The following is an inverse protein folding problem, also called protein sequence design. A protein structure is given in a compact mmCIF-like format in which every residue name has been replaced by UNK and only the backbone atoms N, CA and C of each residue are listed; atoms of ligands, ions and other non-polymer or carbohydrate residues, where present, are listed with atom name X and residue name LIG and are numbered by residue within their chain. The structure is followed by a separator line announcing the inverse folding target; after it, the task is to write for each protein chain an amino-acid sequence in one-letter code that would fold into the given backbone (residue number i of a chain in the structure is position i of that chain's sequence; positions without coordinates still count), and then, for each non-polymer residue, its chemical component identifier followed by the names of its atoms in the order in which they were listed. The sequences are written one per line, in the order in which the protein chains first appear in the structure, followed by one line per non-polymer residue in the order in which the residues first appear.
data_IF_718862567893
#
_entry.id   IF_718862567893
#
_cell.length_a   1.000
_cell.length_b   1.000
_cell.length_c   1.000
_cell.angle_alpha   90.00
_cell.angle_beta   90.00
_cell.angle_gamma   90.00
#
_symmetry.space_group_name_H-M   'P 1'
#
loop_
_entity.id
_entity.type
_entity.pdbx_description
1 polymer ?
#
# COMPACT_ATOMS: atom_id res chain seq x y z
N UNK A 1 -8.02 -28.36 -0.42
CA UNK A 1 -8.73 -27.48 -1.37
C UNK A 1 -7.78 -27.70 -2.52
N UNK A 2 -8.66 -27.99 -3.79
CA UNK A 2 -7.41 -27.83 -5.01
C UNK A 2 -7.21 -27.03 -4.76
N UNK A 3 -5.68 -26.69 -5.78
CA UNK A 3 -5.03 -25.63 -6.11
C UNK A 3 -5.33 -25.35 -7.74
N UNK A 4 -5.83 -23.73 -7.73
CA UNK A 4 -6.00 -23.28 -8.84
C UNK A 4 -5.12 -23.01 -10.28
N UNK A 5 -5.58 -22.83 -11.03
CA UNK A 5 -4.35 -22.89 -12.26
C UNK A 5 -4.08 -21.45 -11.85
N UNK A 6 -2.62 -21.22 -13.31
CA UNK A 6 -2.32 -20.48 -13.23
C UNK A 6 -2.63 -19.06 -13.95
N UNK A 7 -3.93 -19.83 -14.99
CA UNK A 7 -4.31 -19.06 -15.62
C UNK A 7 -5.74 -18.01 -14.97
N UNK A 8 -6.50 -18.89 -14.84
CA UNK A 8 -7.79 -18.03 -13.55
C UNK A 8 -6.98 -18.29 -12.42
N UNK A 9 -5.78 -18.26 -11.53
CA UNK A 9 -5.49 -16.83 -10.72
C UNK A 9 -5.35 -15.38 -11.36
N UNK A 10 -4.69 -15.65 -12.62
CA UNK A 10 -4.24 -13.98 -12.93
C UNK A 10 -5.38 -13.32 -13.61
N UNK A 11 -6.80 -14.37 -14.15
CA UNK A 11 -8.28 -13.81 -13.98
C UNK A 11 -8.81 -13.19 -13.10
N UNK A 12 -8.74 -13.74 -11.78
CA UNK A 12 -8.86 -12.90 -10.66
C UNK A 12 -8.65 -11.94 -10.11
N UNK A 13 -6.72 -12.29 -10.12
CA UNK A 13 -6.22 -11.07 -9.37
C UNK A 13 -6.70 -9.64 -10.29
N UNK A 14 -6.44 -9.76 -12.02
CA UNK A 14 -7.03 -8.62 -12.75
C UNK A 14 -8.60 -8.09 -12.36
N UNK A 15 -9.41 -9.45 -11.73
CA UNK A 15 -10.60 -8.66 -11.23
C UNK A 15 -10.66 -7.96 -10.07
N UNK A 16 -9.71 -8.18 -9.04
CA UNK A 16 -9.34 -7.73 -7.57
C UNK A 16 -8.99 -6.02 -7.79
N UNK A 17 -8.06 -5.89 -8.37
CA UNK A 17 -7.12 -5.11 -8.83
C UNK A 17 -8.21 -4.37 -9.73
N UNK A 18 -8.71 -4.69 -10.47
CA UNK A 18 -10.06 -3.51 -11.36
C UNK A 18 -10.87 -2.87 -9.91
N UNK A 19 -11.75 -3.73 -8.96
CA UNK A 19 -12.59 -3.77 -8.21
C UNK A 19 -11.96 -2.26 -7.11
N UNK A 20 -10.36 -2.47 -6.56
CA UNK A 20 -9.78 -1.89 -5.72
C UNK A 20 -9.95 -0.63 -6.31
N UNK A 21 -8.90 -0.65 -7.42
CA UNK A 21 -8.65 1.21 -8.01
C UNK A 21 -10.33 1.57 -8.20
N UNK A 22 -11.32 1.02 -8.39
CA UNK A 22 -13.08 1.40 -8.60
C UNK A 22 -13.59 1.79 -7.06
N UNK A 23 -13.04 1.29 -5.95
CA UNK A 23 -13.24 1.19 -4.59
C UNK A 23 -12.17 2.94 -3.86
N UNK A 24 -11.22 2.60 -4.51
CA UNK A 24 -10.23 3.25 -3.66
C UNK A 24 -9.24 4.46 -4.98
N UNK A 25 -10.23 5.03 -5.50
CA UNK A 25 -9.26 6.08 -6.98
C UNK A 25 -8.21 6.77 -6.30
N UNK A 26 -8.80 7.07 -5.05
CA UNK A 26 -7.17 8.35 -4.64
C UNK A 26 -6.15 7.42 -3.36
N UNK A 27 -5.96 5.94 -3.99
CA UNK A 27 -4.96 5.77 -2.78
C UNK A 27 -3.39 6.06 -3.25
N UNK A 28 -2.90 6.33 -2.13
CA UNK A 28 -1.45 7.36 -2.14
C UNK A 28 -0.82 6.78 -1.02
N UNK A 29 0.32 6.96 -1.18
CA UNK A 29 1.38 6.96 0.21
C UNK A 29 0.46 8.00 0.90
N UNK A 30 0.86 7.55 2.57
CA UNK A 30 -0.05 8.57 3.41
C UNK A 30 1.02 9.25 4.20
N UNK A 31 2.43 8.72 4.09
CA UNK A 31 3.87 9.13 4.89
C UNK A 31 4.05 10.49 4.22
N UNK A 32 4.14 11.47 5.24
CA UNK A 32 4.62 12.54 4.64
C UNK A 32 5.94 12.69 4.46
N UNK A 33 6.67 13.39 3.64
CA UNK A 33 7.93 13.38 3.03
C UNK A 33 8.16 14.04 2.04
N UNK A 34 9.33 14.97 1.92
CA UNK A 34 9.67 15.81 0.74
C UNK A 34 10.81 15.07 -0.08
N UNK A 35 11.37 14.20 0.35
CA UNK A 35 12.60 13.35 0.07
C UNK A 35 12.60 11.77 -0.11
N UNK A 36 14.07 11.08 -0.65
CA UNK A 36 13.78 9.98 -0.56
C UNK A 36 14.39 9.21 0.79
N UNK A 37 15.09 10.61 1.48
CA UNK A 37 15.58 10.18 2.43
C UNK A 37 14.97 10.02 3.61
N UNK A 38 13.96 11.13 3.84
CA UNK A 38 12.62 10.97 4.83
C UNK A 38 11.69 9.90 4.62
N UNK A 39 11.00 9.50 3.48
CA UNK A 39 10.70 8.41 3.33
C UNK A 39 11.01 6.87 3.79
N UNK A 40 12.60 7.41 3.33
CA UNK A 40 13.18 5.32 4.40
C UNK A 40 13.01 5.59 5.20
N UNK A 41 13.01 6.78 6.41
CA UNK A 41 13.14 6.94 7.79
C UNK A 41 11.51 6.55 7.94
N UNK A 42 10.94 6.97 7.51
CA UNK A 42 9.10 7.36 7.75
C UNK A 42 8.95 5.92 7.93
N UNK A 43 9.27 5.78 6.73
CA UNK A 43 9.10 3.67 6.31
C UNK A 43 9.67 2.80 7.34
N UNK A 44 10.12 3.05 7.90
CA UNK A 44 11.61 2.35 9.02
C UNK A 44 10.57 2.38 10.68
N UNK A 45 9.88 3.62 10.47
CA UNK A 45 9.45 4.17 11.44
C UNK A 45 7.75 3.37 11.46
N UNK A 46 7.08 3.51 10.48
CA UNK A 46 5.83 2.74 10.21
C UNK A 46 5.97 1.54 10.51
N UNK A 47 6.91 0.79 10.52
CA UNK A 47 6.92 -0.52 10.68
C UNK A 47 6.30 -0.88 12.37
N UNK A 48 4.62 -1.45 12.01
CA UNK A 48 3.97 -1.38 13.36
C UNK A 48 3.71 -0.47 14.75
N UNK A 49 3.49 0.63 13.59
CA UNK A 49 2.45 2.12 13.84
C UNK A 49 2.24 2.33 12.96
N UNK A 50 0.98 3.41 13.23
CA UNK A 50 0.51 4.08 11.96
C UNK A 50 0.65 5.61 11.21
N UNK A 51 0.71 5.45 10.28
CA UNK A 51 1.21 6.92 9.20
C UNK A 51 0.52 7.99 10.16
N UNK A 52 -0.12 8.29 10.51
CA UNK A 52 -1.02 9.22 11.40
C UNK A 52 0.27 9.49 12.70
N UNK A 53 0.75 8.66 13.45
CA UNK A 53 1.47 8.52 14.73
C UNK A 53 3.05 9.31 13.79
N UNK A 54 3.18 8.44 12.74
CA UNK A 54 4.96 8.77 12.27
C UNK A 54 4.70 10.22 11.45
N UNK A 55 3.96 10.60 10.93
CA UNK A 55 3.74 12.03 10.13
C UNK A 55 3.68 12.86 11.34
N UNK A 56 3.29 12.99 12.35
CA UNK A 56 3.21 13.36 13.94
C UNK A 56 4.94 13.56 14.55
N UNK A 57 5.54 12.74 14.40
CA UNK A 57 6.96 12.41 14.93
C UNK A 57 7.75 12.83 13.96
N UNK A 58 7.75 13.20 12.58
CA UNK A 58 8.59 13.16 11.45
C UNK A 58 8.29 14.98 10.96
N UNK A 59 7.58 15.46 11.54
CA UNK A 59 6.74 16.69 10.81
C UNK A 59 7.74 17.57 11.21
#
# INVERSE_FOLDING_TARGET
MPRETGQAKAARLKKIIATLHKAYPDAHCELNCSNPLELLIATSLSAQCTDKRVNLVTA
#
